data_IF_739181904139
#
_entry.id   IF_739181904139
#
_cell.length_a   1.000
_cell.length_b   1.000
_cell.length_c   1.000
_cell.angle_alpha   90.00
_cell.angle_beta   90.00
_cell.angle_gamma   90.00
#
_symmetry.space_group_name_H-M   'P 1'
#
loop_
_entity.id
_entity.type
_entity.pdbx_description
1 polymer ?
#
# COMPACT_ATOMS: atom_id res chain seq x y z
N UNK A 1 -5.51 28.50 -40.83
CA UNK A 1 -4.09 27.33 -40.46
C UNK A 1 -3.02 27.80 -40.37
N UNK A 2 -2.84 29.43 -40.49
CA UNK A 2 -1.56 29.93 -40.44
C UNK A 2 -1.87 30.54 -38.33
N UNK A 3 -3.28 30.66 -37.87
CA UNK A 3 -3.17 31.20 -37.03
C UNK A 3 -2.76 30.16 -35.76
N UNK A 4 -3.47 29.06 -36.35
CA UNK A 4 -2.93 28.14 -35.39
C UNK A 4 -1.65 27.66 -34.93
N UNK A 5 -1.55 27.54 -36.13
CA UNK A 5 0.38 27.71 -36.13
C UNK A 5 1.09 28.12 -35.28
N UNK A 6 0.66 29.70 -35.34
CA UNK A 6 1.21 30.09 -34.47
C UNK A 6 0.79 30.45 -32.99
N UNK A 7 -0.42 30.29 -33.01
CA UNK A 7 -0.98 29.69 -31.49
C UNK A 7 0.26 28.83 -30.69
N UNK A 8 0.40 27.83 -31.56
CA UNK A 8 1.26 26.25 -31.34
C UNK A 8 2.36 26.20 -30.82
N UNK A 9 3.37 27.39 -31.72
CA UNK A 9 4.11 27.55 -31.46
C UNK A 9 5.10 28.61 -30.34
N UNK A 10 3.51 29.46 -29.48
CA UNK A 10 3.30 30.43 -28.41
C UNK A 10 3.14 29.26 -27.58
N UNK A 11 2.63 28.54 -27.58
CA UNK A 11 1.91 27.38 -26.37
C UNK A 11 3.11 26.52 -25.95
N UNK A 12 4.04 25.91 -27.12
CA UNK A 12 4.98 25.15 -26.76
C UNK A 12 6.36 25.79 -26.33
N UNK A 13 6.79 27.39 -26.86
CA UNK A 13 7.49 28.20 -26.17
C UNK A 13 6.89 28.55 -24.51
N UNK A 14 5.65 28.87 -24.19
CA UNK A 14 5.34 28.71 -22.99
C UNK A 14 5.38 27.59 -22.09
N UNK A 15 5.26 26.34 -22.62
CA UNK A 15 5.18 25.01 -22.13
C UNK A 15 7.10 24.35 -21.95
N UNK A 16 7.63 25.14 -23.10
CA UNK A 16 9.27 25.18 -22.54
C UNK A 16 9.67 25.69 -21.82
N UNK A 17 9.50 27.10 -21.20
CA UNK A 17 10.14 28.19 -20.33
C UNK A 17 9.34 27.21 -18.65
N UNK A 18 7.89 26.86 -19.19
CA UNK A 18 7.36 26.20 -17.68
C UNK A 18 8.17 24.93 -17.29
N UNK A 19 8.71 23.75 -17.76
CA UNK A 19 8.51 22.81 -17.86
C UNK A 19 10.96 23.23 -17.26
N UNK A 20 11.33 24.00 -17.90
CA UNK A 20 12.62 24.59 -16.82
C UNK A 20 12.19 24.94 -15.53
N UNK A 21 11.11 26.02 -15.25
CA UNK A 21 11.12 26.68 -14.21
C UNK A 21 10.88 25.54 -13.24
N UNK A 22 9.50 24.37 -13.62
CA UNK A 22 9.40 23.34 -12.59
C UNK A 22 10.88 22.69 -12.49
N UNK A 23 11.37 22.07 -13.58
CA UNK A 23 12.96 21.67 -13.08
C UNK A 23 13.71 22.62 -12.21
N UNK A 24 14.19 23.15 -12.37
CA UNK A 24 14.47 24.54 -11.41
C UNK A 24 13.93 24.12 -9.50
N UNK A 25 12.69 24.19 -9.77
CA UNK A 25 11.64 23.68 -8.79
C UNK A 25 12.48 22.55 -7.92
N UNK A 26 12.05 21.42 -9.14
CA UNK A 26 12.55 19.60 -8.45
C UNK A 26 14.07 19.94 -8.00
N UNK A 27 14.81 20.39 -9.16
CA UNK A 27 16.47 20.55 -8.12
C UNK A 27 17.12 21.33 -7.01
N UNK A 28 16.11 22.55 -6.56
CA UNK A 28 16.25 23.05 -5.55
C UNK A 28 15.48 22.51 -4.44
N UNK A 29 14.28 21.78 -4.65
CA UNK A 29 14.12 20.50 -3.42
C UNK A 29 14.45 19.16 -3.40
N UNK A 30 14.83 18.94 -4.23
CA UNK A 30 16.18 17.79 -4.12
C UNK A 30 17.89 18.40 -3.36
N UNK A 31 18.32 19.56 -4.01
CA UNK A 31 19.31 19.98 -3.05
C UNK A 31 18.84 19.90 -1.61
N UNK A 32 17.94 20.77 -1.24
CA UNK A 32 17.61 20.83 -0.22
C UNK A 32 17.76 19.39 1.00
N UNK A 33 17.23 18.60 0.35
CA UNK A 33 17.00 17.00 1.18
C UNK A 33 18.40 16.17 1.04
N UNK A 34 19.33 16.56 -0.20
CA UNK A 34 20.63 15.79 -0.20
C UNK A 34 21.56 16.80 0.88
N UNK A 35 21.39 18.25 1.34
CA UNK A 35 22.05 18.91 1.60
C UNK A 35 21.91 18.00 3.61
N UNK A 36 20.54 18.09 3.74
CA UNK A 36 19.92 17.25 4.74
C UNK A 36 20.55 16.62 4.94
N UNK A 37 20.75 15.31 4.30
CA UNK A 37 20.93 13.90 4.15
C UNK A 37 22.85 13.90 4.74
N UNK A 38 23.19 14.74 3.83
CA UNK A 38 24.83 14.76 3.91
C UNK A 38 25.82 15.86 4.39
N UNK A 39 24.71 16.29 5.04
CA UNK A 39 25.14 17.30 5.86
C UNK A 39 26.50 17.27 6.50
N UNK A 40 27.00 16.13 6.97
CA UNK A 40 28.19 15.63 7.77
C UNK A 40 29.19 15.26 6.61
N UNK A 41 29.26 14.94 5.25
CA UNK A 41 29.98 14.40 4.32
C UNK A 41 29.36 15.63 3.19
N UNK A 42 30.61 16.46 3.47
CA UNK A 42 30.63 17.52 1.99
C UNK A 42 30.97 17.00 0.35
N UNK A 43 31.29 16.10 0.54
CA UNK A 43 32.38 15.32 -0.60
C UNK A 43 31.16 14.75 -1.20
N UNK A 44 30.24 13.96 -0.73
CA UNK A 44 29.17 12.92 -0.56
C UNK A 44 27.96 13.97 -1.10
N UNK A 45 27.76 15.10 -0.72
CA UNK A 45 27.15 15.87 -1.21
C UNK A 45 27.01 16.46 -1.99
N UNK A 46 28.30 16.85 -2.94
CA UNK A 46 28.98 17.51 -3.53
C UNK A 46 29.08 16.66 -5.09
N UNK A 47 29.52 15.43 -4.56
CA UNK A 47 29.13 14.62 -5.80
C UNK A 47 27.31 13.86 -6.59
N UNK A 48 26.99 13.95 -4.89
CA UNK A 48 25.35 13.60 -5.25
C UNK A 48 24.52 14.75 -6.05
N UNK A 49 24.60 15.88 -5.21
CA UNK A 49 24.82 17.25 -6.26
C UNK A 49 24.96 17.23 -7.88
N UNK A 50 25.95 17.06 -8.32
CA UNK A 50 26.28 16.43 -9.52
C UNK A 50 25.24 15.79 -10.28
N UNK A 51 25.57 14.11 -9.94
CA UNK A 51 24.72 13.56 -10.27
C UNK A 51 23.51 13.34 -10.54
N UNK A 52 22.84 14.62 -9.23
CA UNK A 52 21.20 14.70 -9.82
C UNK A 52 21.07 15.95 -10.56
N UNK A 53 21.63 16.85 -10.58
CA UNK A 53 21.43 18.32 -11.39
C UNK A 53 21.86 17.56 -13.04
N UNK A 54 22.54 16.23 -13.02
CA UNK A 54 22.55 15.67 -14.10
C UNK A 54 21.63 15.36 -15.08
N UNK A 55 21.29 14.76 -14.20
CA UNK A 55 19.57 13.50 -14.20
C UNK A 55 18.81 14.97 -14.07
N UNK A 56 18.65 15.53 -13.44
CA UNK A 56 17.40 16.48 -13.91
C UNK A 56 17.34 17.74 -14.96
N UNK A 57 18.87 18.07 -15.36
CA UNK A 57 19.00 18.56 -16.78
C UNK A 57 18.84 18.21 -18.10
N UNK A 58 19.55 17.10 -17.94
CA UNK A 58 19.60 16.28 -19.01
C UNK A 58 18.99 14.79 -19.48
N UNK A 59 17.80 14.82 -18.65
CA UNK A 59 16.56 13.90 -18.24
C UNK A 59 15.43 14.21 -18.24
N UNK A 60 15.22 15.65 -17.79
CA UNK A 60 13.75 16.50 -17.41
C UNK A 60 12.93 16.10 -17.39
N UNK A 61 12.31 15.77 -19.09
CA UNK A 61 11.60 15.52 -19.09
C UNK A 61 10.72 14.42 -18.85
N UNK A 62 11.56 13.27 -18.60
CA UNK A 62 11.84 11.98 -18.05
C UNK A 62 11.58 12.14 -16.65
N UNK A 63 11.86 12.65 -15.80
CA UNK A 63 11.85 12.87 -14.83
C UNK A 63 10.56 13.86 -13.92
N UNK A 64 10.33 14.76 -15.24
CA UNK A 64 9.08 15.58 -14.51
C UNK A 64 7.48 14.66 -15.02
N UNK A 65 7.65 13.84 -15.98
CA UNK A 65 6.89 12.57 -16.43
C UNK A 65 6.58 11.80 -14.86
N UNK A 66 7.84 11.52 -14.53
CA UNK A 66 7.97 10.34 -13.77
C UNK A 66 7.32 11.09 -12.44
N UNK A 67 8.09 11.98 -11.26
CA UNK A 67 7.43 13.04 -10.25
C UNK A 67 5.83 13.36 -10.57
N UNK A 68 5.15 13.76 -11.69
CA UNK A 68 4.08 13.91 -12.08
C UNK A 68 3.03 12.99 -12.10
N UNK A 69 3.35 11.44 -12.33
CA UNK A 69 3.12 10.49 -12.17
C UNK A 69 2.96 9.89 -10.89
N UNK A 70 4.24 10.12 -10.18
CA UNK A 70 4.53 9.62 -9.13
C UNK A 70 3.44 10.61 -7.74
N UNK A 71 3.14 12.14 -8.48
CA UNK A 71 2.45 12.82 -7.63
C UNK A 71 0.75 12.01 -7.51
N UNK A 72 0.63 11.97 -8.74
CA UNK A 72 -0.74 11.05 -9.11
C UNK A 72 -1.26 10.19 -8.43
N UNK A 73 -0.26 9.03 -8.01
CA UNK A 73 -0.31 8.07 -7.71
C UNK A 73 -0.23 8.33 -5.98
N UNK A 74 0.40 9.79 -5.95
CA UNK A 74 0.53 9.57 -4.16
C UNK A 74 -0.75 9.87 -4.07
N UNK A 75 -1.54 11.59 -4.76
CA UNK A 75 -2.56 11.63 -4.40
C UNK A 75 -3.71 11.28 -4.44
N UNK A 76 -3.93 9.84 -5.73
CA UNK A 76 -5.08 9.18 -5.88
C UNK A 76 -4.64 7.92 -5.58
N UNK A 77 -3.23 7.24 -4.81
CA UNK A 77 -3.11 6.17 -4.16
C UNK A 77 -4.29 5.33 -3.61
N UNK A 78 -4.64 6.33 -2.21
CA UNK A 78 -5.88 5.43 -1.65
C UNK A 78 -6.99 5.26 -2.51
N UNK A 79 -7.08 5.94 -3.26
CA UNK A 79 -8.54 5.76 -4.29
C UNK A 79 -8.17 4.35 -5.02
N UNK A 80 -6.75 4.24 -5.62
CA UNK A 80 -6.46 3.55 -6.51
C UNK A 80 -6.44 2.14 -5.78
N UNK A 81 -5.70 2.40 -4.34
CA UNK A 81 -5.95 0.99 -2.90
C UNK A 81 -7.13 0.64 -2.90
N UNK A 82 -8.46 1.98 -2.54
CA UNK A 82 -9.65 1.32 -2.56
C UNK A 82 -10.58 0.09 -3.88
N UNK A 83 -10.19 0.83 -4.86
CA UNK A 83 -9.98 0.13 -5.79
C UNK A 83 -9.80 -1.03 -6.28
N UNK A 84 -8.39 -1.46 -6.02
CA UNK A 84 -8.29 -2.49 -5.79
C UNK A 84 -8.64 -3.26 -4.49
N UNK A 85 -8.86 -3.02 -3.79
CA UNK A 85 -9.08 -3.65 -2.37
C UNK A 85 -11.04 -4.31 -2.61
N UNK A 86 -11.45 -3.03 -3.31
CA UNK A 86 -13.20 -3.50 -3.22
C UNK A 86 -13.76 -3.69 -4.81
N UNK A 87 -12.87 -3.46 -6.13
CA UNK A 87 -12.81 -3.60 -7.17
C UNK A 87 -12.38 -4.86 -7.67
N UNK A 88 -11.10 -4.99 -7.52
CA UNK A 88 -10.41 -5.81 -8.47
C UNK A 88 -10.24 -7.42 -7.65
N UNK A 89 -9.78 -6.98 -6.41
CA UNK A 89 -9.07 -8.21 -5.39
C UNK A 89 -10.57 -9.48 -5.68
N UNK A 90 -11.98 -8.75 -5.25
CA UNK A 90 -12.87 -9.60 -5.31
C UNK A 90 -13.55 -9.91 -6.73
N UNK A 91 -13.23 -9.42 -7.47
CA UNK A 91 -13.33 -10.30 -9.12
C UNK A 91 -12.53 -11.29 -9.50
N UNK A 92 -11.10 -11.50 -8.64
CA UNK A 92 -10.00 -12.11 -8.68
C UNK A 92 -10.11 -13.25 -7.54
N UNK A 93 -11.32 -13.40 -6.60
CA UNK A 93 -11.85 -14.19 -5.83
C UNK A 93 -10.60 -14.19 -4.39
N UNK A 94 -10.54 -13.02 -4.17
CA UNK A 94 -9.93 -12.93 -2.46
C UNK A 94 -10.97 -12.25 -1.83
N UNK A 95 -10.84 -12.47 -0.57
CA UNK A 95 -11.66 -12.21 0.72
C UNK A 95 -11.13 -11.85 1.51
N UNK A 96 -11.08 -10.55 2.08
CA UNK A 96 -10.84 -10.34 3.69
C UNK A 96 -11.08 -10.89 4.82
N UNK A 97 -10.68 -11.79 5.24
CA UNK A 97 -10.63 -12.28 6.76
C UNK A 97 -9.91 -12.13 7.84
N UNK A 98 -10.29 -11.81 9.30
CA UNK A 98 -9.09 -11.55 9.77
C UNK A 98 -8.16 -10.41 9.64
N UNK A 99 -8.04 -9.60 8.77
CA UNK A 99 -7.14 -9.14 8.18
C UNK A 99 -5.86 -9.45 7.52
N UNK A 100 -6.20 -10.87 6.96
CA UNK A 100 -5.32 -11.14 5.45
C UNK A 100 -6.57 -11.59 4.52
N UNK A 101 -5.74 -11.46 3.52
CA UNK A 101 -6.24 -11.69 1.70
C UNK A 101 -6.33 -12.97 1.54
N UNK A 102 -7.48 -14.11 1.81
CA UNK A 102 -7.29 -15.43 1.39
C UNK A 102 -8.37 -15.68 0.28
N UNK A 103 -7.86 -16.60 -1.10
CA UNK A 103 -8.37 -17.06 -2.05
C UNK A 103 -9.71 -17.39 -1.00
N UNK A 104 -10.75 -17.31 -1.79
CA UNK A 104 -12.21 -17.74 -1.34
C UNK A 104 -12.23 -19.01 -1.61
N UNK A 105 -11.23 -20.20 -1.67
CA UNK A 105 -11.26 -21.59 -2.12
C UNK A 105 -10.34 -22.17 -1.16
N UNK A 106 -9.94 -21.37 -0.46
CA UNK A 106 -8.96 -21.28 1.26
C UNK A 106 -10.17 -21.14 2.04
N UNK A 107 -10.65 -20.62 2.23
CA UNK A 107 -12.24 -19.64 3.48
C UNK A 107 -13.03 -21.04 3.27
N UNK A 108 -13.14 -21.35 2.00
CA UNK A 108 -14.47 -22.85 2.23
C UNK A 108 -13.83 -23.84 2.94
N UNK A 109 -12.68 -24.05 2.59
CA UNK A 109 -11.53 -25.26 3.11
C UNK A 109 -11.09 -25.15 4.53
N UNK A 110 -10.63 -23.47 4.99
CA UNK A 110 -9.91 -23.58 6.11
C UNK A 110 -10.11 -22.98 7.59
N UNK A 111 -11.62 -22.56 7.54
CA UNK A 111 -12.13 -21.83 8.60
C UNK A 111 -13.01 -22.30 9.68
N UNK A 112 -13.81 -22.89 8.59
CA UNK A 112 -15.33 -24.04 8.99
C UNK A 112 -14.99 -25.29 9.09
N UNK A 113 -14.11 -26.14 8.29
CA UNK A 113 -14.06 -27.36 8.01
C UNK A 113 -13.35 -27.75 8.69
N UNK A 114 -11.76 -27.64 9.02
CA UNK A 114 -11.20 -28.18 10.01
C UNK A 114 -11.72 -28.03 11.83
N UNK A 115 -12.29 -27.00 12.13
CA UNK A 115 -13.20 -27.59 13.35
C UNK A 115 -14.54 -28.49 13.40
N UNK A 116 -15.19 -28.44 12.18
CA UNK A 116 -16.23 -29.39 11.95
C UNK A 116 -15.47 -30.59 11.61
N UNK A 117 -14.81 -30.74 10.94
CA UNK A 117 -14.58 -32.23 11.01
C UNK A 117 -13.24 -32.53 12.11
N UNK A 118 -12.44 -31.63 12.92
CA UNK A 118 -12.32 -32.48 14.23
C UNK A 118 -13.81 -32.22 14.73
N UNK A 119 -14.35 -31.95 15.40
CA UNK A 119 -15.41 -32.13 16.07
C UNK A 119 -16.34 -33.53 15.84
N UNK A 120 -16.31 -33.81 14.14
CA UNK A 120 -17.23 -34.94 13.72
C UNK A 120 -15.95 -35.93 14.00
N UNK A 121 -14.86 -36.14 14.03
CA UNK A 121 -13.73 -37.09 14.21
C UNK A 121 -13.86 -37.14 15.90
N UNK A 122 -14.23 -35.97 17.15
CA UNK A 122 -14.37 -36.65 18.26
C UNK A 122 -15.62 -37.44 18.11
N UNK A 123 -16.56 -36.46 17.86
CA UNK A 123 -18.21 -37.41 17.85
C UNK A 123 -18.51 -38.71 17.28
N UNK A 124 -17.05 -39.48 16.28
CA UNK A 124 -17.14 -40.67 15.79
C UNK A 124 -16.07 -41.61 16.04
N UNK A 125 -15.56 -41.39 17.72
CA UNK A 125 -14.72 -41.65 18.19
C UNK A 125 -13.39 -42.07 17.54
N UNK A 126 -13.09 -41.62 16.29
CA UNK A 126 -11.82 -41.67 15.91
C UNK A 126 -10.53 -40.71 16.44
N UNK A 127 -10.82 -39.92 17.08
CA UNK A 127 -10.08 -38.49 17.51
C UNK A 127 -9.33 -39.10 18.57
N UNK A 128 -7.75 -38.76 18.00
CA UNK A 128 -6.97 -38.87 18.97
C UNK A 128 -6.65 -38.14 20.24
N UNK A 129 -6.49 -38.72 21.89
CA UNK A 129 -6.85 -38.01 22.78
C UNK A 129 -5.98 -36.62 22.47
N UNK A 130 -4.59 -36.50 21.74
CA UNK A 130 -4.06 -35.00 21.21
C UNK A 130 -4.90 -34.23 21.22
N UNK A 131 -5.67 -34.90 19.82
CA UNK A 131 -6.79 -33.77 18.97
C UNK A 131 -7.89 -33.45 20.09
N UNK A 132 -8.33 -34.25 21.05
CA UNK A 132 -9.45 -34.33 21.91
C UNK A 132 -8.92 -33.02 22.91
N UNK A 133 -7.62 -32.99 23.43
CA UNK A 133 -7.61 -31.94 23.75
C UNK A 133 -7.34 -30.44 23.38
N UNK A 134 -6.68 -30.20 22.30
CA UNK A 134 -6.36 -29.32 21.23
C UNK A 134 -7.70 -28.67 21.19
N UNK A 135 -8.32 -29.70 20.97
CA UNK A 135 -10.33 -29.26 20.82
C UNK A 135 -10.83 -28.36 21.92
N UNK A 136 -10.58 -28.90 23.25
CA UNK A 136 -10.91 -28.52 24.86
C UNK A 136 -10.52 -27.33 24.85
N UNK A 137 -8.99 -27.20 24.94
CA UNK A 137 -8.25 -25.91 24.63
C UNK A 137 -8.77 -24.59 23.55
N UNK A 138 -9.17 -24.96 22.78
CA UNK A 138 -9.74 -24.31 21.67
C UNK A 138 -11.10 -23.27 22.41
N UNK A 139 -11.99 -24.11 22.60
CA UNK A 139 -13.20 -23.89 23.25
C UNK A 139 -12.77 -23.52 24.57
N UNK A 140 -11.80 -23.59 25.26
CA UNK A 140 -11.91 -22.95 27.11
C UNK A 140 -11.35 -21.58 26.16
N UNK A 141 -10.93 -21.17 25.49
CA UNK A 141 -9.85 -19.79 24.87
C UNK A 141 -11.28 -18.81 24.44
N UNK A 142 -12.22 -19.51 23.28
CA UNK A 142 -13.00 -18.77 22.93
C UNK A 142 -14.22 -18.39 23.94
N UNK A 143 -14.13 -19.20 25.23
CA UNK A 143 -15.01 -19.02 26.10
C UNK A 143 -14.35 -17.59 27.00
N UNK A 144 -13.15 -17.71 27.43
CA UNK A 144 -12.50 -17.01 27.73
C UNK A 144 -12.70 -15.58 27.41
N UNK A 145 -12.16 -15.15 26.01
CA UNK A 145 -12.14 -14.32 24.89
C UNK A 145 -14.02 -13.78 24.60
N UNK A 146 -14.85 -14.67 24.86
CA UNK A 146 -16.17 -13.88 24.63
C UNK A 146 -16.57 -13.12 26.20
N UNK A 147 -15.58 -13.66 27.60
CA UNK A 147 -16.37 -13.18 28.87
C UNK A 147 -15.25 -12.30 29.04
N UNK A 148 -14.29 -11.80 28.23
CA UNK A 148 -13.55 -10.54 28.14
C UNK A 148 -14.01 -9.47 27.25
N UNK A 149 -14.57 -9.97 26.28
CA UNK A 149 -15.36 -8.69 25.57
C UNK A 149 -16.88 -8.77 26.23
N UNK A 150 -17.27 -9.08 26.68
CA UNK A 150 -19.03 -9.32 27.75
C UNK A 150 -18.00 -8.31 28.91
N UNK A 151 -17.46 -8.09 29.40
CA UNK A 151 -17.20 -7.88 31.03
C UNK A 151 -16.32 -5.94 30.32
N UNK A 152 -15.58 -6.20 28.90
CA UNK A 152 -15.46 -5.28 28.14
C UNK A 152 -16.19 -3.70 28.04
N UNK A 153 -17.73 -4.79 27.59
CA UNK A 153 -19.05 -4.39 26.83
C UNK A 153 -19.57 -3.47 28.40
N UNK A 154 -19.60 -4.15 29.44
CA UNK A 154 -20.23 -3.87 30.75
C UNK A 154 -19.38 -2.47 31.73
N UNK A 155 -17.99 -2.51 31.13
CA UNK A 155 -17.13 -1.01 31.40
C UNK A 155 -17.34 -0.57 31.04
N UNK A 156 -17.48 -0.48 29.71
CA UNK A 156 -17.58 1.04 28.50
C UNK A 156 -19.39 1.47 28.47
N UNK A 157 -20.32 0.65 29.41
CA UNK A 157 -21.48 1.19 29.32
C UNK A 157 -22.04 1.69 31.13
N UNK A 158 -21.29 1.86 32.10
CA UNK A 158 -21.09 3.04 32.91
C UNK A 158 -20.52 4.42 32.54
#
# INVERSE_FOLDING_TARGET
>A
MLAALLFFDEVFSTLGELDFVVRVMVFSYMLFWLYMTFKDAQLLFGIATIVVGYLIFVHGVSVTIVVVLWLIFFLLGSQLQMLMLFGVLPLLGYQQAGGKYVKESELMGGGGGAAQELEAKVKSGQASQQEQQALQEMYAQEQMQQQQMQRGRMRAGM
#
